data_IF_587693825866
#
_entry.id   IF_587693825866
#
_cell.length_a   1.000
_cell.length_b   1.000
_cell.length_c   1.000
_cell.angle_alpha   90.00
_cell.angle_beta   90.00
_cell.angle_gamma   90.00
#
_symmetry.space_group_name_H-M   'P 1'
#
loop_
_entity.id
_entity.type
_entity.pdbx_description
1 polymer ?
#
# COMPACT_ATOMS: atom_id res chain seq x y z
N UNK A 1 1.23 28.15 31.64
CA UNK A 1 2.23 26.95 31.04
C UNK A 1 2.21 26.27 32.31
N UNK A 2 2.54 24.70 32.15
CA UNK A 2 2.90 23.73 33.12
C UNK A 2 3.97 23.49 33.06
N UNK A 3 4.57 23.43 34.44
CA UNK A 3 5.77 23.00 34.26
C UNK A 3 6.67 22.12 33.57
N UNK A 4 5.44 20.91 33.32
CA UNK A 4 5.55 19.40 32.70
C UNK A 4 5.76 20.08 31.11
N UNK A 5 5.08 20.78 30.48
CA UNK A 5 5.18 21.85 29.28
C UNK A 5 6.83 22.05 29.01
N UNK A 6 7.45 23.06 30.25
CA UNK A 6 8.71 23.60 30.10
C UNK A 6 9.87 22.58 29.99
N UNK A 7 9.34 21.33 31.02
CA UNK A 7 10.74 19.84 30.84
C UNK A 7 10.29 19.21 29.61
N UNK A 8 9.43 19.76 28.60
CA UNK A 8 8.92 18.27 27.39
C UNK A 8 8.92 17.30 28.00
N UNK A 9 8.32 16.93 29.16
CA UNK A 9 7.71 15.53 29.76
C UNK A 9 6.41 14.67 28.94
N UNK A 10 5.89 15.63 28.69
CA UNK A 10 4.55 15.49 27.22
C UNK A 10 5.28 14.71 26.03
N UNK A 11 6.43 15.05 25.87
CA UNK A 11 7.32 14.46 24.61
C UNK A 11 7.44 13.01 24.72
N UNK A 12 8.51 13.36 25.81
CA UNK A 12 9.25 12.17 26.61
C UNK A 12 7.60 10.68 26.57
N UNK A 13 6.91 10.98 27.53
CA UNK A 13 5.69 10.01 27.80
C UNK A 13 5.00 10.07 26.19
N UNK A 14 4.72 10.53 25.42
CA UNK A 14 4.62 10.46 23.67
C UNK A 14 5.14 9.53 23.02
N UNK A 15 6.68 9.91 23.38
CA UNK A 15 7.73 8.87 22.33
C UNK A 15 7.46 7.24 23.37
N UNK A 16 6.83 6.89 24.72
CA UNK A 16 7.39 5.62 25.16
C UNK A 16 5.63 5.10 24.54
N UNK A 17 4.81 5.76 24.54
CA UNK A 17 3.44 5.44 24.00
C UNK A 17 3.78 5.00 22.40
N UNK A 18 4.62 5.97 21.70
CA UNK A 18 4.79 5.47 20.44
C UNK A 18 5.40 4.13 20.30
N UNK A 19 6.45 3.73 20.79
CA UNK A 19 7.12 2.47 21.45
C UNK A 19 6.72 1.51 21.61
N UNK A 20 5.66 2.12 22.42
CA UNK A 20 4.95 0.70 23.29
C UNK A 20 3.64 -0.21 21.68
N UNK A 21 3.03 1.13 21.43
CA UNK A 21 1.80 1.08 20.03
C UNK A 21 2.72 -0.05 19.01
N UNK A 22 3.87 0.39 18.49
CA UNK A 22 4.80 -0.20 17.58
C UNK A 22 5.14 -1.57 18.26
N UNK A 23 5.02 -2.03 18.99
CA UNK A 23 5.18 -3.16 19.47
C UNK A 23 6.85 -3.33 20.11
N UNK A 24 7.25 -2.46 20.86
CA UNK A 24 8.62 -1.99 20.95
C UNK A 24 9.88 -1.45 20.23
N UNK A 25 10.52 -1.24 20.80
CA UNK A 25 11.91 -0.81 20.00
C UNK A 25 12.30 -1.49 18.75
N UNK A 26 11.99 -3.07 18.51
CA UNK A 26 11.97 -3.82 17.60
C UNK A 26 11.41 -3.31 16.42
N UNK A 27 10.06 -3.68 16.93
CA UNK A 27 8.90 -3.03 15.80
C UNK A 27 9.07 -1.59 15.40
N UNK A 28 9.35 -1.03 16.22
CA UNK A 28 10.02 0.64 15.73
C UNK A 28 10.66 0.73 14.38
N UNK A 29 12.21 0.49 14.84
CA UNK A 29 12.95 -0.30 13.91
C UNK A 29 12.80 -1.07 12.85
N UNK A 30 12.21 -1.77 12.48
CA UNK A 30 11.42 -2.36 11.47
C UNK A 30 10.68 -1.40 10.64
N UNK A 31 9.85 -0.65 11.55
CA UNK A 31 8.71 0.60 10.71
C UNK A 31 9.99 1.26 9.92
N UNK A 32 10.33 1.61 10.94
CA UNK A 32 11.97 2.91 10.75
C UNK A 32 12.28 2.56 9.29
N UNK A 33 12.85 0.96 8.92
CA UNK A 33 13.67 0.17 8.25
C UNK A 33 12.75 0.50 6.89
N UNK A 34 11.54 0.19 7.15
CA UNK A 34 10.41 -0.23 5.85
C UNK A 34 9.81 1.04 5.08
N UNK A 35 9.52 1.81 6.15
CA UNK A 35 8.82 3.24 5.98
C UNK A 35 8.57 4.31 6.25
N UNK A 36 10.49 4.52 6.40
CA UNK A 36 10.79 5.81 7.33
C UNK A 36 11.03 6.79 8.16
N UNK A 37 9.98 6.07 8.90
CA UNK A 37 9.02 6.56 9.58
C UNK A 37 8.14 5.86 10.92
N UNK A 38 8.41 6.37 12.19
CA UNK A 38 8.06 5.99 12.85
C UNK A 38 6.09 6.59 13.58
N UNK A 39 4.96 6.35 13.47
CA UNK A 39 4.03 7.28 13.87
C UNK A 39 3.10 6.30 14.73
N UNK A 40 2.14 6.54 15.63
CA UNK A 40 1.03 6.00 16.60
C UNK A 40 0.23 6.37 15.64
N UNK A 41 -1.04 5.49 15.41
CA UNK A 41 -2.69 5.68 15.22
C UNK A 41 -3.31 4.49 15.69
N UNK A 42 -4.52 4.89 15.47
CA UNK A 42 -5.64 3.56 15.81
C UNK A 42 -5.94 2.80 14.05
N UNK A 43 -5.91 1.40 14.42
CA UNK A 43 -6.13 0.58 13.23
C UNK A 43 -7.81 0.88 13.12
N UNK A 44 -7.72 1.02 12.11
CA UNK A 44 -9.28 1.79 11.53
C UNK A 44 -9.93 0.53 10.59
N UNK A 45 -8.92 -0.19 10.10
CA UNK A 45 -9.39 -1.52 9.61
C UNK A 45 -7.99 -2.03 8.11
N UNK A 46 -8.50 -3.40 7.82
CA UNK A 46 -7.69 -4.60 7.51
C UNK A 46 -8.63 -4.74 5.78
N UNK A 47 -7.69 -4.87 4.42
CA UNK A 47 -8.34 -4.96 3.51
C UNK A 47 -8.10 -6.38 3.15
N UNK A 48 -8.81 -6.82 2.42
CA UNK A 48 -8.70 -8.41 1.60
C UNK A 48 -7.22 -8.93 1.66
N UNK A 49 -6.39 -7.86 1.09
CA UNK A 49 -4.85 -8.21 0.77
C UNK A 49 -4.31 -7.90 2.05
N UNK A 50 -4.24 -7.92 3.40
CA UNK A 50 -3.98 -7.62 4.64
C UNK A 50 -2.92 -6.30 4.76
N UNK A 51 -3.49 -5.11 3.89
CA UNK A 51 -2.68 -3.90 4.29
C UNK A 51 -3.59 -3.45 5.12
N UNK A 52 -3.08 -2.54 6.08
CA UNK A 52 -3.45 -2.35 7.80
C UNK A 52 -4.03 -0.75 7.62
N UNK A 53 -4.31 -0.12 7.99
CA UNK A 53 -4.89 1.34 7.46
C UNK A 53 -5.12 1.83 8.89
N UNK A 54 -4.25 2.88 9.35
CA UNK A 54 -4.26 3.48 10.70
C UNK A 54 -4.51 5.29 10.32
N UNK A 55 -5.00 5.99 11.53
CA UNK A 55 -6.06 6.83 11.54
C UNK A 55 -4.63 7.80 12.83
N UNK A 56 -4.46 8.91 13.00
CA UNK A 56 -4.35 9.82 14.19
C UNK A 56 -4.75 11.40 13.53
N UNK A 57 -5.66 11.94 14.33
CA UNK A 57 -5.95 13.53 13.92
C UNK A 57 -5.40 14.11 14.65
N UNK A 58 -4.07 13.44 15.25
CA UNK A 58 -3.11 14.72 16.20
C UNK A 58 -1.92 15.21 15.34
N UNK A 59 -1.89 14.31 14.19
CA UNK A 59 -0.75 14.32 12.68
C UNK A 59 -1.62 15.87 12.41
N UNK A 60 -0.92 16.84 11.28
CA UNK A 60 -1.70 17.58 10.25
C UNK A 60 -2.45 16.49 9.43
N UNK A 61 -3.22 17.22 8.24
CA UNK A 61 -3.78 17.11 7.62
C UNK A 61 -2.75 16.30 6.36
N UNK A 62 -2.93 14.95 5.61
CA UNK A 62 -2.08 14.32 4.57
C UNK A 62 -1.04 13.59 5.37
N UNK A 63 -0.93 13.66 6.93
CA UNK A 63 -0.20 12.62 7.61
C UNK A 63 -1.20 11.91 8.68
N UNK A 64 -2.41 12.17 8.76
CA UNK A 64 -3.34 12.02 9.79
C UNK A 64 -3.59 10.48 9.62
N UNK A 65 -3.45 10.06 7.89
CA UNK A 65 -4.15 8.82 7.65
C UNK A 65 -2.48 8.31 7.02
N UNK A 66 -2.53 6.62 7.19
CA UNK A 66 -1.16 5.94 6.25
C UNK A 66 -1.63 4.60 6.03
N UNK A 67 -1.02 3.74 5.39
CA UNK A 67 -1.15 2.62 5.34
C UNK A 67 0.16 1.60 5.28
N UNK A 68 -0.43 0.49 6.16
CA UNK A 68 1.07 -0.36 6.29
C UNK A 68 1.07 -1.84 5.36
N UNK A 69 1.79 -1.95 4.65
CA UNK A 69 1.13 -2.93 3.50
C UNK A 69 1.61 -3.78 4.12
N UNK A 70 1.13 -5.14 3.75
CA UNK A 70 0.61 -6.63 3.77
C UNK A 70 2.37 -7.01 4.08
N UNK A 71 3.18 -7.34 4.92
CA UNK A 71 4.62 -8.13 5.19
C UNK A 71 4.79 -8.93 4.27
N UNK A 72 3.89 -9.61 2.80
CA UNK A 72 4.19 -10.30 2.03
C UNK A 72 5.03 -9.49 1.15
N UNK A 73 4.62 -8.57 1.21
CA UNK A 73 5.85 -7.79 0.37
C UNK A 73 7.12 -7.23 0.47
N UNK A 74 7.31 -7.38 1.66
CA UNK A 74 8.37 -6.83 2.20
C UNK A 74 8.96 -5.21 2.15
N UNK A 75 9.96 -5.27 0.85
CA UNK A 75 10.40 -4.21 0.40
C UNK A 75 9.82 -3.50 -0.92
N UNK A 76 9.37 -4.36 -1.05
CA UNK A 76 8.69 -4.35 -2.50
C UNK A 76 7.09 -4.18 -3.03
N UNK A 77 6.68 -3.12 -1.49
CA UNK A 77 5.33 -2.44 -1.94
C UNK A 77 4.75 -1.44 -2.61
N UNK A 78 3.66 -0.82 -3.19
CA UNK A 78 3.58 -0.10 -4.35
C UNK A 78 2.38 0.41 -3.79
N UNK A 79 2.14 1.75 -4.36
CA UNK A 79 0.78 2.83 -4.26
C UNK A 79 -0.32 1.71 -5.00
N UNK A 80 -0.16 0.92 -5.88
CA UNK A 80 -1.17 0.10 -6.68
C UNK A 80 -1.45 -1.14 -6.15
N UNK A 81 -0.77 -1.33 -4.87
CA UNK A 81 -1.59 -2.55 -3.85
C UNK A 81 -2.90 -2.04 -3.00
N UNK A 82 -3.19 -0.63 -3.00
CA UNK A 82 -3.88 -0.52 -2.11
C UNK A 82 -5.61 -0.31 -3.30
N UNK A 83 -6.38 -0.84 -2.33
CA UNK A 83 -7.45 -1.24 -3.23
C UNK A 83 -8.96 -0.18 -2.65
N UNK A 84 -8.28 0.83 -2.14
CA UNK A 84 -9.18 2.13 -1.71
C UNK A 84 -10.05 2.94 -2.60
N UNK A 85 -9.65 3.22 -3.79
CA UNK A 85 -10.27 3.23 -4.74
C UNK A 85 -11.83 3.25 -4.75
N UNK A 86 -12.60 4.49 -5.39
CA UNK A 86 -13.97 4.05 -5.29
C UNK A 86 -14.04 3.13 -6.01
N UNK A 87 -15.36 2.52 -6.04
CA UNK A 87 -15.70 0.98 -6.64
C UNK A 87 -16.85 1.39 -7.33
N UNK A 88 -17.33 1.01 -8.51
CA UNK A 88 -18.10 0.85 -9.75
C UNK A 88 -18.50 -0.14 -9.80
N UNK A 89 -20.21 -0.81 -9.99
CA UNK A 89 -20.39 -1.98 -11.25
C UNK A 89 -19.91 -2.75 -12.27
N UNK A 90 -18.72 -2.27 -12.98
CA UNK A 90 -18.28 -2.59 -13.80
C UNK A 90 -16.49 -2.73 -14.01
N UNK A 91 -16.35 -2.18 -12.89
CA UNK A 91 -14.62 -2.41 -12.20
C UNK A 91 -14.65 -4.04 -12.13
N UNK A 92 -13.56 -4.47 -12.18
CA UNK A 92 -12.73 -5.49 -12.04
C UNK A 92 -12.38 -4.98 -10.47
N UNK A 93 -12.03 -6.41 -9.60
CA UNK A 93 -11.31 -5.93 -8.36
C UNK A 93 -10.48 -5.42 -8.52
N UNK A 94 -9.63 -4.76 -7.37
CA UNK A 94 -8.11 -4.52 -7.48
C UNK A 94 -7.20 -5.59 -7.89
N UNK A 95 -6.24 -5.34 -8.58
CA UNK A 95 -5.01 -5.84 -8.78
C UNK A 95 -3.76 -5.01 -8.96
N UNK A 96 -2.77 -5.02 -8.02
CA UNK A 96 -1.27 -4.91 -8.50
C UNK A 96 -0.65 -4.46 -9.43
N UNK A 97 -0.45 -3.15 -9.85
CA UNK A 97 0.51 -2.92 -11.07
C UNK A 97 1.47 -4.13 -11.77
N UNK A 98 1.22 -5.30 -12.78
CA UNK A 98 1.95 -5.75 -13.13
C UNK A 98 3.11 -5.21 -14.43
N UNK A 99 3.35 -4.58 -14.85
CA UNK A 99 3.90 -3.29 -15.53
C UNK A 99 5.71 -4.06 -15.53
N UNK A 100 6.02 -5.05 -15.88
CA UNK A 100 7.72 -5.05 -15.92
C UNK A 100 7.77 -6.77 -15.64
N UNK A 101 6.90 -7.36 -15.38
CA UNK A 101 6.24 -8.58 -14.43
C UNK A 101 5.61 -9.44 -15.94
N UNK A 102 5.81 -10.66 -16.08
CA UNK A 102 5.02 -11.69 -17.10
C UNK A 102 3.91 -11.00 -17.45
N UNK A 103 3.18 -10.67 -16.12
CA UNK A 103 2.06 -10.67 -16.12
C UNK A 103 1.54 -8.73 -17.03
N UNK A 104 2.49 -8.42 -17.39
CA UNK A 104 2.22 -7.00 -17.62
C UNK A 104 1.13 -6.85 -19.09
N UNK A 105 1.06 -5.82 -19.45
CA UNK A 105 -0.66 -5.54 -20.35
C UNK A 105 0.02 -5.65 -21.58
N UNK A 106 -0.07 -6.88 -22.65
CA UNK A 106 0.62 -6.43 -24.15
C UNK A 106 -0.36 -6.29 -25.17
N UNK A 107 -0.42 -4.80 -25.80
CA UNK A 107 -1.22 -4.51 -27.04
C UNK A 107 -0.85 -5.56 -27.93
N UNK A 108 -2.21 -6.11 -28.34
CA UNK A 108 -2.64 -6.72 -29.74
C UNK A 108 -3.67 -5.93 -30.34
N UNK A 109 -4.09 -6.56 -32.42
CA UNK A 109 -5.20 -5.85 -32.84
C UNK A 109 -5.98 -6.79 -32.46
N UNK A 110 -7.24 -5.97 -32.02
CA UNK A 110 -8.40 -6.09 -31.69
C UNK A 110 -9.31 -6.71 -32.50
N UNK A 111 -8.25 -6.42 -34.01
CA UNK A 111 -9.28 -6.73 -35.05
C UNK A 111 -8.90 -7.66 -36.02
N UNK A 112 -10.18 -8.45 -36.73
CA UNK A 112 -9.61 -9.57 -37.46
C UNK A 112 -8.92 -9.06 -39.15
N UNK A 113 -8.45 -9.99 -39.51
CA UNK A 113 -7.27 -9.90 -40.72
C UNK A 113 -8.38 -9.54 -41.86
N UNK A 114 -8.43 -8.34 -42.44
CA UNK A 114 -9.51 -7.58 -43.66
C UNK A 114 -9.18 -8.57 -45.26
N UNK A 115 -7.89 -9.16 -45.17
CA UNK A 115 -7.79 -10.10 -46.34
C UNK A 115 -7.62 -11.19 -46.28
N UNK A 116 -8.33 -12.05 -46.85
CA UNK A 116 -8.13 -13.98 -46.77
C UNK A 116 -7.16 -14.56 -47.57
N UNK A 117 -6.07 -15.06 -46.86
CA UNK A 117 -5.01 -15.63 -47.63
C UNK A 117 -5.85 -16.69 -48.43
N UNK A 118 -4.82 -17.28 -50.05
CA UNK A 118 -5.34 -17.99 -50.28
C UNK A 118 -4.12 -19.30 -49.66
N UNK A 119 -4.97 -20.90 -49.72
CA UNK A 119 -4.19 -21.75 -48.95
C UNK A 119 -3.81 -22.69 -50.16
N UNK A 120 -2.67 -23.34 -50.30
CA UNK A 120 -2.12 -23.70 -51.67
C UNK A 120 -2.67 -25.34 -51.26
N UNK A 121 -3.44 -25.98 -52.10
CA UNK A 121 -3.60 -27.48 -52.05
C UNK A 121 -2.45 -28.10 -51.58
N UNK A 122 -3.12 -29.37 -50.59
CA UNK A 122 -1.07 -30.43 -50.40
C UNK A 122 -1.19 -31.32 -51.33
N UNK A 123 0.30 -31.68 -51.81
CA UNK A 123 0.64 -32.74 -52.59
C UNK A 123 0.82 -33.78 -51.87
N UNK A 124 -0.23 -34.77 -52.23
CA UNK A 124 -0.25 -36.40 -51.69
C UNK A 124 1.55 -36.93 -51.85
#
# INVERSE_FOLDING_TARGET
MSLAKYLALDKVVNFFSIVRQNGGIRGCLYKLYRQDEIKDGVLVGEDKYGNKYFENPRYFYSRNRWIEYNEKYHMQYDGSQDPSRPKYKWMLDSTENMSGTTGQYTPYSTTRAKVEAWMPPKTS
#
